data_IF_583891628620
#
_entry.id   IF_583891628620
#
_cell.length_a   1.000
_cell.length_b   1.000
_cell.length_c   1.000
_cell.angle_alpha   90.00
_cell.angle_beta   90.00
_cell.angle_gamma   90.00
#
_symmetry.space_group_name_H-M   'P 1'
#
loop_
_entity.id
_entity.type
_entity.pdbx_description
1 polymer ?
#
# COMPACT_ATOMS: atom_id res chain seq x y z
N UNK A 1 -49.00 4.65 47.55
CA UNK A 1 -50.48 3.83 47.33
C UNK A 1 -50.83 3.57 46.20
N UNK A 2 -50.63 1.87 46.23
CA UNK A 2 -51.97 1.29 45.40
C UNK A 2 -52.44 0.73 43.82
N UNK A 3 -52.14 0.11 43.66
CA UNK A 3 -53.14 -1.16 43.07
C UNK A 3 -53.44 -1.08 41.67
N UNK A 4 -53.19 -2.28 40.73
CA UNK A 4 -53.36 -3.73 40.67
C UNK A 4 -53.07 -4.08 39.79
N UNK A 5 -53.08 -5.54 39.72
CA UNK A 5 -53.36 -6.41 38.58
C UNK A 5 -54.13 -7.04 37.54
N UNK A 6 -53.86 -7.37 36.58
CA UNK A 6 -54.78 -8.33 36.01
C UNK A 6 -54.11 -9.24 34.90
N UNK A 7 -54.29 -10.33 34.86
CA UNK A 7 -53.55 -11.57 34.00
C UNK A 7 -54.56 -12.13 33.52
N UNK A 8 -54.06 -12.68 32.59
CA UNK A 8 -55.63 -13.54 32.06
C UNK A 8 -54.90 -14.51 31.37
N UNK A 9 -54.34 -15.63 31.16
CA UNK A 9 -53.70 -16.52 30.45
C UNK A 9 -55.28 -17.52 28.90
N UNK A 10 -54.38 -18.03 28.36
CA UNK A 10 -55.02 -19.23 27.47
C UNK A 10 -55.59 -19.14 25.73
N UNK A 11 -55.40 -19.19 25.16
CA UNK A 11 -55.05 -20.27 24.67
C UNK A 11 -54.56 -20.75 23.10
N UNK A 12 -53.86 -21.38 22.69
CA UNK A 12 -53.35 -21.99 21.17
C UNK A 12 -54.63 -22.70 21.53
N UNK A 13 -54.72 -23.07 19.74
CA UNK A 13 -54.13 -24.28 18.74
C UNK A 13 -53.80 -23.88 17.05
N UNK A 14 -52.80 -24.68 16.87
CA UNK A 14 -52.60 -25.53 15.65
C UNK A 14 -52.56 -24.89 14.14
N UNK A 15 -51.73 -25.02 14.02
CA UNK A 15 -51.54 -25.61 12.21
C UNK A 15 -52.13 -25.11 10.95
N UNK A 16 -51.12 -24.29 10.33
CA UNK A 16 -51.01 -24.42 8.72
C UNK A 16 -50.08 -23.83 8.36
N UNK A 17 -49.11 -25.40 7.11
CA UNK A 17 -48.83 -24.89 6.58
C UNK A 17 -47.73 -23.67 5.69
N UNK A 18 -46.20 -24.09 5.97
CA UNK A 18 -44.93 -23.68 5.06
C UNK A 18 -45.54 -23.37 3.79
N UNK A 19 -45.15 -21.58 3.86
CA UNK A 19 -45.55 -20.85 1.85
C UNK A 19 -44.32 -20.80 1.96
N UNK A 20 -42.99 -21.79 1.20
CA UNK A 20 -41.79 -21.21 0.70
C UNK A 20 -41.88 -19.11 0.05
N UNK A 21 -41.81 -18.20 0.18
CA UNK A 21 -41.80 -17.23 -0.24
C UNK A 21 -40.04 -17.16 -1.11
N UNK A 22 -39.90 -17.63 -2.65
CA UNK A 22 -38.92 -16.86 -3.10
C UNK A 22 -38.40 -15.61 -2.86
N UNK A 23 -37.31 -15.33 -2.44
CA UNK A 23 -36.71 -14.13 -2.34
C UNK A 23 -36.56 -13.73 -3.87
N UNK A 24 -36.96 -12.81 -4.73
CA UNK A 24 -36.98 -12.04 -5.78
C UNK A 24 -35.83 -11.52 -5.43
N UNK A 25 -35.00 -11.80 -6.53
CA UNK A 25 -33.68 -11.11 -6.68
C UNK A 25 -33.65 -9.70 -7.60
N UNK A 26 -33.18 -8.94 -6.34
CA UNK A 26 -33.27 -7.44 -7.31
C UNK A 26 -32.60 -7.12 -8.17
N UNK A 27 -32.87 -7.74 -9.07
CA UNK A 27 -32.14 -6.99 -10.37
C UNK A 27 -31.77 -5.78 -10.16
N UNK A 28 -30.68 -4.93 -10.35
CA UNK A 28 -30.09 -3.59 -10.15
C UNK A 28 -30.67 -3.31 -11.58
N UNK A 29 -31.84 -1.87 -11.46
CA UNK A 29 -32.62 -1.74 -12.47
C UNK A 29 -31.11 -0.52 -13.15
N UNK A 30 -30.28 -0.86 -14.18
CA UNK A 30 -29.53 -0.12 -14.90
C UNK A 30 -30.60 1.08 -15.02
N UNK A 31 -30.05 2.35 -14.38
CA UNK A 31 -30.81 3.57 -15.20
C UNK A 31 -30.54 4.01 -16.53
N UNK A 32 -32.15 4.05 -17.01
CA UNK A 32 -31.74 4.10 -18.42
C UNK A 32 -31.36 5.82 -18.89
N UNK A 33 -30.56 6.30 -19.44
CA UNK A 33 -30.61 7.20 -19.63
C UNK A 33 -31.75 7.99 -20.30
N UNK A 34 -32.32 9.12 -20.15
CA UNK A 34 -33.14 9.90 -20.81
C UNK A 34 -32.94 10.99 -21.69
N UNK A 35 -32.93 10.77 -22.87
CA UNK A 35 -32.52 11.76 -24.48
C UNK A 35 -31.49 12.45 -23.74
N UNK A 36 -29.92 12.32 -24.13
CA UNK A 36 -29.00 13.38 -24.77
C UNK A 36 -28.65 14.38 -23.41
N UNK A 37 -28.39 14.25 -22.32
CA UNK A 37 -27.80 15.05 -21.05
C UNK A 37 -26.59 13.57 -20.55
N UNK A 38 -25.85 14.06 -20.58
CA UNK A 38 -24.53 13.38 -19.92
C UNK A 38 -24.45 13.00 -18.49
N UNK A 39 -24.38 12.07 -18.21
CA UNK A 39 -24.19 10.83 -16.56
C UNK A 39 -22.71 11.86 -16.27
N UNK A 40 -23.45 12.34 -14.69
CA UNK A 40 -22.41 13.20 -13.83
C UNK A 40 -21.45 11.56 -13.22
N UNK A 41 -20.45 11.37 -13.20
CA UNK A 41 -20.04 10.54 -11.82
C UNK A 41 -19.07 11.27 -11.37
N UNK A 42 -19.07 11.13 -9.93
CA UNK A 42 -18.21 11.60 -9.13
C UNK A 42 -16.75 11.16 -8.84
N UNK A 43 -15.70 11.92 -8.63
CA UNK A 43 -14.34 11.20 -8.71
C UNK A 43 -13.59 11.87 -7.10
N UNK A 44 -13.39 11.39 -6.41
CA UNK A 44 -12.38 11.84 -4.97
C UNK A 44 -10.71 11.46 -5.46
N UNK A 45 -9.86 11.98 -5.00
CA UNK A 45 -8.46 11.80 -5.50
C UNK A 45 -7.82 12.61 -4.18
N UNK A 46 -6.54 11.99 -3.19
CA UNK A 46 -5.85 12.59 -2.64
C UNK A 46 -4.28 13.22 -3.16
N UNK A 47 -4.17 13.15 -4.40
CA UNK A 47 -2.99 13.54 -4.78
C UNK A 47 -3.15 15.29 -5.27
N UNK A 48 -3.33 16.29 -4.32
CA UNK A 48 -3.26 17.86 -4.64
C UNK A 48 -2.33 18.40 -5.64
N UNK A 49 -1.34 17.82 -5.30
CA UNK A 49 0.19 18.09 -5.87
C UNK A 49 -0.06 17.60 -7.58
N UNK A 50 -1.08 16.93 -8.09
CA UNK A 50 -0.81 16.90 -9.41
C UNK A 50 -2.73 16.97 -10.16
N UNK A 51 -3.16 17.95 -9.42
CA UNK A 51 -4.67 18.42 -9.64
C UNK A 51 -4.72 18.37 -11.30
N UNK A 52 -3.32 18.98 -11.84
CA UNK A 52 -3.57 19.73 -13.22
C UNK A 52 -3.48 18.68 -14.10
N UNK A 53 -2.93 17.68 -13.76
CA UNK A 53 -2.78 16.59 -14.38
C UNK A 53 -3.92 15.70 -14.75
N UNK A 54 -4.29 15.47 -13.73
CA UNK A 54 -5.88 14.90 -13.43
C UNK A 54 -7.03 15.94 -14.06
N UNK A 55 -6.96 16.98 -14.20
CA UNK A 55 -8.06 18.19 -14.26
C UNK A 55 -7.48 17.92 -16.11
N UNK A 56 -6.62 17.52 -16.72
CA UNK A 56 -5.91 17.38 -18.13
C UNK A 56 -6.56 16.03 -18.75
N UNK A 57 -6.42 14.74 -17.65
CA UNK A 57 -6.53 13.84 -18.10
C UNK A 57 -8.53 12.99 -18.23
N UNK A 58 -8.84 13.95 -17.13
CA UNK A 58 -10.35 14.17 -16.93
C UNK A 58 -11.16 14.86 -18.03
N UNK A 59 -10.14 15.90 -18.75
CA UNK A 59 -11.02 16.59 -19.95
C UNK A 59 -10.62 16.19 -21.07
N UNK A 60 -9.63 15.12 -21.35
CA UNK A 60 -9.27 14.40 -22.56
C UNK A 60 -10.45 12.77 -22.31
N UNK A 61 -10.52 12.30 -21.24
CA UNK A 61 -11.70 11.62 -21.41
C UNK A 61 -13.03 11.67 -21.59
N UNK A 62 -13.43 12.99 -21.25
CA UNK A 62 -14.96 14.11 -21.34
C UNK A 62 -15.02 14.39 -22.88
N UNK A 63 -14.01 14.51 -23.66
CA UNK A 63 -13.99 14.79 -24.62
C UNK A 63 -14.01 13.83 -25.65
N UNK A 64 -13.68 12.22 -25.43
CA UNK A 64 -13.52 11.30 -25.69
C UNK A 64 -15.53 10.21 -25.84
N UNK A 65 -15.73 10.82 -24.22
CA UNK A 65 -16.75 10.45 -23.77
C UNK A 65 -17.75 11.24 -23.62
N UNK A 66 -18.93 11.93 -24.65
CA UNK A 66 -18.85 12.85 -24.25
C UNK A 66 -20.82 12.83 -23.47
N UNK A 67 -21.26 11.35 -23.18
CA UNK A 67 -22.13 11.12 -22.57
C UNK A 67 -21.54 11.00 -20.90
N UNK A 68 -20.29 11.25 -20.68
CA UNK A 68 -20.23 11.01 -19.23
C UNK A 68 -19.46 12.53 -18.95
N UNK A 69 -19.96 13.26 -17.53
CA UNK A 69 -18.65 14.46 -16.90
C UNK A 69 -18.15 13.75 -15.73
N UNK A 70 -16.91 14.24 -15.37
CA UNK A 70 -16.54 13.60 -14.09
C UNK A 70 -16.30 14.99 -13.16
N UNK A 71 -17.13 14.99 -11.63
CA UNK A 71 -17.07 15.62 -11.07
C UNK A 71 -16.05 15.80 -9.97
N UNK A 72 -14.64 16.61 -9.68
CA UNK A 72 -13.31 15.97 -8.87
C UNK A 72 -13.56 16.57 -7.85
N UNK A 73 -13.42 15.65 -6.27
CA UNK A 73 -13.00 16.14 -5.33
C UNK A 73 -11.99 15.92 -4.96
N UNK A 74 -10.87 17.08 -4.16
CA UNK A 74 -9.78 16.66 -3.79
C UNK A 74 -9.48 16.93 -2.31
N UNK A 75 -8.45 15.73 -1.46
CA UNK A 75 -8.37 15.86 -0.52
C UNK A 75 -6.78 15.74 -0.31
N UNK A 76 -6.35 15.68 0.92
CA UNK A 76 -5.37 15.21 1.64
C UNK A 76 -5.48 14.11 2.11
N UNK A 77 -4.04 12.97 1.93
CA UNK A 77 -4.09 11.86 2.09
C UNK A 77 -4.27 11.46 3.45
N UNK A 78 -3.96 11.81 4.57
CA UNK A 78 -4.39 11.96 6.13
C UNK A 78 -5.48 11.93 6.23
N UNK A 79 -6.57 12.05 5.10
CA UNK A 79 -8.01 12.46 6.29
C UNK A 79 -8.61 11.60 4.72
N UNK A 80 -8.26 10.45 4.13
CA UNK A 80 -8.66 10.20 3.18
C UNK A 80 -9.95 8.57 3.84
N UNK A 81 -8.90 7.70 4.59
CA UNK A 81 -9.70 7.07 5.33
C UNK A 81 -10.70 6.81 5.88
N UNK A 82 -10.81 8.06 6.67
CA UNK A 82 -11.82 8.74 7.65
C UNK A 82 -12.84 9.51 7.07
N UNK A 83 -12.85 9.87 5.74
CA UNK A 83 -14.10 10.65 4.80
C UNK A 83 -14.35 9.67 4.17
N UNK A 84 -13.94 8.47 3.67
CA UNK A 84 -14.47 7.37 3.02
C UNK A 84 -15.37 6.67 4.04
N UNK A 85 -14.87 6.58 4.84
CA UNK A 85 -15.83 5.58 5.99
C UNK A 85 -16.59 6.51 6.82
N UNK A 86 -16.72 7.78 6.41
CA UNK A 86 -17.75 8.40 7.12
C UNK A 86 -18.94 8.56 6.10
N UNK A 87 -18.28 8.50 4.37
CA UNK A 87 -19.35 8.69 3.52
C UNK A 87 -19.88 7.52 3.12
N UNK A 88 -19.22 6.38 3.29
CA UNK A 88 -19.70 4.84 3.55
C UNK A 88 -21.07 4.64 4.36
N UNK A 89 -20.41 5.34 5.62
CA UNK A 89 -22.06 5.31 6.72
C UNK A 89 -23.09 6.09 5.89
N UNK A 90 -22.93 6.97 5.51
CA UNK A 90 -23.99 8.03 5.25
C UNK A 90 -24.58 7.40 3.81
N UNK A 91 -24.30 6.64 3.05
CA UNK A 91 -24.46 6.32 2.23
C UNK A 91 -24.22 7.01 0.79
N UNK A 92 -23.43 8.00 0.77
CA UNK A 92 -22.85 9.44 0.02
C UNK A 92 -21.53 9.60 -0.41
N UNK A 93 -20.99 8.39 -0.75
CA UNK A 93 -19.59 8.27 -1.34
C UNK A 93 -19.40 8.51 -2.79
N UNK A 94 -18.58 9.49 -2.94
CA UNK A 94 -18.16 9.47 -4.50
C UNK A 94 -18.25 7.63 -5.20
N UNK A 95 -18.53 7.68 -6.95
CA UNK A 95 -19.02 7.25 -7.63
C UNK A 95 -16.69 6.23 -7.92
N UNK A 96 -16.52 6.81 -7.78
CA UNK A 96 -14.80 6.45 -8.05
C UNK A 96 -13.80 7.10 -6.69
N UNK A 97 -13.32 6.84 -5.77
CA UNK A 97 -12.37 7.20 -5.07
C UNK A 97 -11.20 6.35 -5.27
N UNK A 98 -10.24 7.21 -4.85
CA UNK A 98 -8.98 7.14 -4.52
C UNK A 98 -8.66 5.91 -3.31
N UNK A 99 -7.90 4.85 -3.31
CA UNK A 99 -7.59 4.17 -2.00
C UNK A 99 -6.36 3.07 -2.25
N UNK A 100 -5.62 3.14 -1.35
CA UNK A 100 -4.55 2.05 -1.11
C UNK A 100 -5.23 0.32 -0.79
N UNK A 101 -4.64 -0.56 -1.88
CA UNK A 101 -5.07 -2.02 -1.94
C UNK A 101 -5.32 -2.23 -0.31
N UNK A 102 -4.50 -1.92 0.77
CA UNK A 102 -4.61 -2.36 2.19
C UNK A 102 -5.84 -2.16 2.83
N UNK A 103 -6.41 -1.06 1.78
CA UNK A 103 -7.92 -1.02 2.83
C UNK A 103 -8.92 -2.06 1.94
N UNK A 104 -8.78 -2.48 1.26
CA UNK A 104 -10.08 -3.12 0.30
C UNK A 104 -10.57 -3.86 1.47
N UNK A 105 -9.79 -4.80 2.19
CA UNK A 105 -10.64 -5.97 2.96
C UNK A 105 -11.27 -5.21 4.32
N UNK A 106 -10.80 -4.32 4.18
CA UNK A 106 -12.34 -3.49 5.52
C UNK A 106 -13.36 -2.73 5.00
N UNK A 107 -12.46 -2.40 3.67
CA UNK A 107 -14.11 -1.40 3.24
C UNK A 107 -15.03 -2.92 2.64
N UNK A 108 -14.54 -3.98 1.73
CA UNK A 108 -15.28 -4.74 1.29
C UNK A 108 -16.32 -4.89 2.19
N UNK A 109 -15.66 -5.28 3.83
CA UNK A 109 -15.99 -5.99 4.82
C UNK A 109 -17.60 -5.39 4.99
N UNK A 110 -17.56 -3.89 5.39
CA UNK A 110 -19.22 -3.23 5.47
C UNK A 110 -19.66 -2.92 3.92
N UNK A 111 -19.67 -3.50 3.01
CA UNK A 111 -19.99 -4.06 1.54
C UNK A 111 -19.93 -2.51 1.22
N UNK A 112 -18.67 -1.40 0.67
CA UNK A 112 -18.52 -0.39 0.34
C UNK A 112 -18.36 -0.42 -1.13
N UNK A 113 -17.46 -1.94 -1.25
CA UNK A 113 -16.44 -2.09 -2.94
C UNK A 113 -17.51 -2.69 -3.59
N UNK A 114 -17.30 -1.99 -5.08
CA UNK A 114 -17.92 -2.84 -6.24
C UNK A 114 -17.16 -3.87 -7.02
N UNK A 115 -17.71 -5.24 -6.68
CA UNK A 115 -16.90 -5.85 -7.77
C UNK A 115 -16.25 -5.78 -9.07
N UNK A 116 -15.09 -5.34 -9.36
CA UNK A 116 -14.67 -4.62 -10.96
C UNK A 116 -14.34 -5.83 -11.69
N UNK A 117 -14.06 -7.40 -11.38
CA UNK A 117 -13.66 -8.57 -12.20
C UNK A 117 -14.51 -8.62 -13.05
N UNK A 118 -16.30 -8.65 -13.51
CA UNK A 118 -16.54 -8.44 -14.92
C UNK A 118 -15.95 -7.77 -15.88
N UNK A 119 -15.47 -6.53 -15.39
CA UNK A 119 -15.37 -5.60 -16.24
C UNK A 119 -13.90 -5.86 -16.57
N UNK A 120 -13.22 -6.49 -15.87
CA UNK A 120 -11.60 -6.57 -15.96
C UNK A 120 -11.26 -8.10 -16.74
N UNK A 121 -12.59 -9.08 -16.78
CA UNK A 121 -12.43 -10.13 -17.93
C UNK A 121 -12.90 -9.66 -19.31
N UNK A 122 -13.32 -8.81 -19.59
CA UNK A 122 -14.16 -8.36 -20.93
C UNK A 122 -13.08 -8.42 -21.77
N UNK A 123 -13.33 -8.72 -23.36
CA UNK A 123 -12.60 -8.63 -24.32
C UNK A 123 -11.33 -10.12 -24.03
N UNK A 124 -11.21 -10.96 -23.47
CA UNK A 124 -10.36 -11.93 -22.99
C UNK A 124 -9.38 -11.45 -22.30
N UNK A 125 -9.61 -10.61 -21.19
CA UNK A 125 -9.63 -9.89 -20.20
C UNK A 125 -8.21 -8.98 -20.33
N UNK A 126 -8.35 -8.23 -21.82
CA UNK A 126 -7.46 -7.30 -21.68
C UNK A 126 -7.08 -5.99 -21.23
N UNK A 127 -8.48 -5.60 -20.38
CA UNK A 127 -7.28 -4.77 -19.53
C UNK A 127 -6.98 -5.35 -18.24
N UNK A 128 -7.73 -6.07 -18.03
CA UNK A 128 -6.70 -6.97 -17.10
C UNK A 128 -5.18 -7.16 -17.01
N UNK A 129 -4.97 -7.76 -18.39
CA UNK A 129 -3.36 -8.03 -19.03
C UNK A 129 -2.88 -7.05 -19.44
N UNK A 130 -3.18 -6.02 -19.54
CA UNK A 130 -2.69 -4.59 -19.41
C UNK A 130 -1.84 -4.20 -18.17
N UNK A 131 -2.38 -4.92 -16.86
CA UNK A 131 -1.92 -3.98 -15.82
C UNK A 131 -1.15 -5.26 -15.29
N UNK A 132 0.58 -4.82 -14.07
CA UNK A 132 1.29 -5.12 -13.05
C UNK A 132 -0.05 -6.62 -12.62
N UNK A 133 0.66 -7.80 -13.02
CA UNK A 133 -0.60 -9.10 -12.35
C UNK A 133 -0.27 -8.47 -10.57
N UNK A 134 0.86 -8.58 -9.91
CA UNK A 134 1.06 -8.23 -8.76
C UNK A 134 0.33 -7.26 -7.98
N UNK A 135 0.37 -6.15 -8.70
CA UNK A 135 -1.00 -5.12 -8.68
C UNK A 135 -2.07 -4.89 -8.79
N UNK A 136 -2.30 -5.67 -9.47
CA UNK A 136 -4.29 -6.51 -9.79
C UNK A 136 -4.58 -7.10 -8.04
N UNK A 137 -3.42 -8.63 -7.89
CA UNK A 137 -3.72 -8.75 -7.18
C UNK A 137 -3.60 -8.24 -5.52
N UNK A 138 -3.18 -7.42 -5.74
CA UNK A 138 -2.66 -6.33 -4.29
C UNK A 138 -4.21 -5.81 -3.84
N UNK A 139 -5.04 -5.16 -5.02
CA UNK A 139 -6.67 -5.14 -4.77
C UNK A 139 -7.47 -5.74 -4.98
N UNK A 140 -7.51 -7.04 -5.00
CA UNK A 140 -7.84 -8.67 -4.80
C UNK A 140 -8.39 -8.62 -3.38
N UNK A 141 -9.30 -9.62 -3.39
CA UNK A 141 -9.88 -10.27 -1.90
C UNK A 141 -10.67 -11.19 -2.50
N UNK A 142 -10.81 -12.20 -2.04
CA UNK A 142 -12.09 -13.58 -2.21
C UNK A 142 -11.78 -13.49 -4.16
N UNK A 143 -10.86 -13.75 -4.80
CA UNK A 143 -10.48 -13.49 -5.85
C UNK A 143 -11.26 -12.54 -6.93
N UNK A 144 -12.29 -11.67 -6.13
CA UNK A 144 -12.77 -10.00 -6.72
C UNK A 144 -11.85 -9.19 -6.72
N UNK A 145 -12.11 -8.06 -7.35
CA UNK A 145 -11.00 -7.34 -7.88
C UNK A 145 -11.84 -6.13 -7.06
N UNK A 146 -11.50 -5.21 -6.04
CA UNK A 146 -12.36 -4.54 -5.66
C UNK A 146 -11.57 -3.06 -6.07
N UNK A 147 -10.21 -2.84 -5.89
CA UNK A 147 -9.30 -1.49 -6.48
C UNK A 147 -8.36 -2.03 -8.01
N UNK A 148 -8.71 -1.30 -8.74
CA UNK A 148 -8.18 -1.03 -9.77
C UNK A 148 -6.63 -0.17 -9.87
N UNK A 149 -5.52 -0.88 -9.91
CA UNK A 149 -4.35 -0.12 -9.84
C UNK A 149 -3.98 1.06 -10.50
N UNK A 150 -3.80 1.95 -10.35
CA UNK A 150 -3.21 3.22 -11.23
C UNK A 150 -1.53 3.64 -11.18
N UNK A 151 -1.01 3.30 -9.92
CA UNK A 151 0.61 3.62 -9.73
C UNK A 151 0.91 2.50 -8.73
N UNK A 152 2.24 1.95 -9.02
CA UNK A 152 2.80 1.30 -7.25
C UNK A 152 3.47 2.27 -6.11
N UNK A 153 3.28 1.55 -5.31
CA UNK A 153 4.15 2.18 -4.15
C UNK A 153 4.81 1.27 -3.24
N UNK A 154 6.21 1.72 -3.14
CA UNK A 154 6.70 0.77 -2.45
C UNK A 154 7.93 1.12 -1.58
N UNK A 155 8.19 0.99 -0.58
CA UNK A 155 9.73 1.28 0.58
C UNK A 155 10.67 0.81 -0.45
N UNK A 156 11.80 1.66 -0.72
CA UNK A 156 12.95 1.33 -1.76
C UNK A 156 14.25 2.34 -0.89
N UNK A 157 15.55 2.36 -1.28
CA UNK A 157 16.58 2.91 -1.26
C UNK A 157 16.51 4.36 -1.81
N UNK A 158 17.05 5.04 -1.65
CA UNK A 158 17.83 6.36 -1.95
C UNK A 158 19.14 6.25 -1.84
N UNK A 159 20.13 6.41 -2.35
CA UNK A 159 21.52 6.70 -2.42
C UNK A 159 22.35 7.93 -2.88
N UNK A 160 23.37 8.47 -2.19
CA UNK A 160 23.78 9.31 -2.95
C UNK A 160 24.80 9.10 -3.49
N UNK A 161 24.94 9.02 -5.05
CA UNK A 161 25.73 8.74 -6.29
C UNK A 161 26.28 9.39 -5.88
N UNK A 162 26.96 10.74 -5.92
CA UNK A 162 28.08 11.27 -5.88
C UNK A 162 28.89 10.92 -4.78
N UNK A 163 28.99 11.20 -3.29
CA UNK A 163 29.60 10.82 -2.16
C UNK A 163 30.18 8.58 -2.61
N UNK A 164 28.65 8.10 -3.24
CA UNK A 164 29.50 6.82 -3.77
C UNK A 164 30.81 6.91 -5.15
N UNK A 165 30.73 7.53 -5.73
CA UNK A 165 31.98 7.59 -6.83
C UNK A 165 32.97 8.48 -5.89
N UNK A 166 33.16 8.91 -5.09
CA UNK A 166 33.52 10.02 -4.78
C UNK A 166 34.73 9.15 -3.65
N UNK A 167 33.76 8.57 -2.77
CA UNK A 167 34.51 7.13 -1.61
C UNK A 167 35.00 5.89 -2.58
N UNK A 168 35.02 6.03 -4.30
CA UNK A 168 34.94 5.22 -4.45
C UNK A 168 34.34 3.62 -4.13
N UNK A 169 32.80 3.72 -3.69
CA UNK A 169 31.77 2.67 -3.17
C UNK A 169 31.31 1.81 -4.75
N UNK A 170 31.52 0.68 -4.48
CA UNK A 170 30.11 0.58 -5.06
C UNK A 170 28.70 0.23 -4.63
N UNK A 171 27.82 0.46 -5.75
CA UNK A 171 26.15 0.03 -5.32
C UNK A 171 26.24 -2.13 -4.63
N UNK A 172 25.79 -1.49 -3.78
CA UNK A 172 25.79 -3.73 -3.01
C UNK A 172 24.79 -3.80 -3.59
N UNK A 173 24.93 -5.49 -4.11
CA UNK A 173 24.14 -6.82 -4.57
C UNK A 173 23.39 -7.32 -3.48
N UNK A 174 24.36 -7.39 -2.34
CA UNK A 174 23.68 -8.48 -1.44
C UNK A 174 23.48 -7.89 -0.25
N UNK A 175 22.96 -8.26 0.43
CA UNK A 175 22.80 -7.53 2.37
C UNK A 175 24.08 -7.82 2.80
N UNK A 176 24.80 -8.73 2.61
CA UNK A 176 26.51 -8.92 3.15
C UNK A 176 27.44 -7.58 2.51
N UNK A 177 27.29 -7.17 1.36
CA UNK A 177 28.01 -6.30 0.67
C UNK A 177 27.51 -5.04 1.02
N UNK A 178 25.94 -4.44 1.42
CA UNK A 178 25.22 -3.81 2.05
C UNK A 178 25.79 -3.98 3.48
N UNK A 179 25.68 -4.23 4.17
CA UNK A 179 26.53 -4.06 5.50
C UNK A 179 28.13 -4.11 5.93
N UNK A 180 28.82 -4.51 4.47
CA UNK A 180 30.15 -3.88 4.85
C UNK A 180 30.53 -2.55 4.20
N UNK A 181 29.50 -1.84 3.11
CA UNK A 181 29.43 -0.91 2.96
C UNK A 181 28.67 0.05 4.32
N UNK A 182 27.84 -0.38 4.96
CA UNK A 182 27.52 0.39 6.01
C UNK A 182 28.77 0.97 6.82
N UNK A 183 29.54 0.05 7.23
CA UNK A 183 30.74 -0.16 8.00
C UNK A 183 31.45 0.72 7.72
N UNK A 184 31.61 0.78 6.30
CA UNK A 184 33.02 1.90 5.92
C UNK A 184 32.28 3.09 5.92
N UNK A 185 31.24 3.26 5.43
CA UNK A 185 30.46 5.02 5.58
C UNK A 185 30.91 5.78 6.86
N UNK A 186 30.19 4.39 7.69
CA UNK A 186 30.08 4.69 9.37
C UNK A 186 31.60 5.60 9.75
N UNK A 187 32.76 4.85 9.50
CA UNK A 187 34.14 5.58 9.52
C UNK A 187 34.37 7.02 8.97
N UNK A 188 33.82 7.26 7.98
CA UNK A 188 33.60 8.49 7.68
C UNK A 188 33.26 9.68 8.49
N UNK A 189 32.13 9.42 9.29
CA UNK A 189 30.99 10.60 10.01
C UNK A 189 29.92 10.78 9.50
N UNK A 190 29.49 10.11 8.58
CA UNK A 190 28.27 10.20 7.80
C UNK A 190 27.47 8.86 8.51
N UNK A 191 26.21 9.10 8.30
CA UNK A 191 25.02 8.23 9.20
C UNK A 191 24.72 7.23 7.55
N UNK A 192 25.09 5.99 8.04
CA UNK A 192 25.04 5.19 6.81
C UNK A 192 23.76 4.76 6.39
N UNK A 193 22.72 4.95 6.90
CA UNK A 193 21.35 4.90 6.73
C UNK A 193 20.53 5.47 7.63
N UNK A 194 19.74 6.24 6.61
CA UNK A 194 18.80 7.51 7.09
C UNK A 194 17.22 6.63 7.35
N UNK A 195 16.66 6.04 8.35
CA UNK A 195 15.43 5.78 8.96
C UNK A 195 14.80 6.14 10.06
N UNK A 196 13.49 6.99 9.38
CA UNK A 196 12.50 7.81 10.28
C UNK A 196 12.00 6.59 11.03
N UNK A 197 12.06 7.23 12.31
CA UNK A 197 10.95 6.35 13.22
C UNK A 197 9.73 6.86 13.88
N UNK A 198 9.79 7.99 13.22
CA UNK A 198 8.32 8.87 14.01
C UNK A 198 7.53 9.09 12.81
N UNK A 199 6.02 9.19 12.66
CA UNK A 199 5.02 8.93 13.87
C UNK A 199 5.03 7.16 13.79
N UNK A 200 5.24 6.24 14.96
CA UNK A 200 4.81 4.66 14.57
C UNK A 200 5.70 3.93 13.97
N UNK A 201 7.03 4.21 14.22
CA UNK A 201 7.88 3.86 13.40
C UNK A 201 7.95 3.12 12.27
N UNK A 202 7.35 4.36 11.57
CA UNK A 202 6.92 3.50 9.93
C UNK A 202 8.15 2.72 9.09
N UNK A 203 9.07 3.68 9.15
CA UNK A 203 10.27 3.18 8.23
C UNK A 203 11.01 2.29 9.38
N UNK A 204 11.15 2.10 10.36
CA UNK A 204 12.03 1.19 11.18
C UNK A 204 10.93 -0.03 10.85
N UNK A 205 9.94 0.11 10.84
CA UNK A 205 9.27 -1.18 10.68
C UNK A 205 8.78 -1.84 9.32
N UNK A 206 9.58 -0.95 8.34
CA UNK A 206 9.67 -1.88 6.88
C UNK A 206 11.16 -2.33 7.07
N UNK A 207 12.36 -1.75 7.66
CA UNK A 207 13.28 -2.05 7.98
C UNK A 207 13.15 -3.63 8.53
N UNK A 208 12.50 -4.08 9.67
CA UNK A 208 12.55 -4.73 10.29
C UNK A 208 11.53 -6.07 9.69
N UNK A 209 10.26 -5.50 9.15
CA UNK A 209 9.83 -6.75 8.50
C UNK A 209 10.59 -6.69 6.80
N UNK A 210 11.25 -6.08 6.43
CA UNK A 210 12.26 -6.72 5.30
C UNK A 210 13.16 -8.08 6.16
N UNK A 211 13.76 -7.71 7.05
CA UNK A 211 14.59 -8.80 8.06
C UNK A 211 14.11 -10.01 7.97
N UNK A 212 12.56 -9.57 8.32
CA UNK A 212 11.99 -10.97 8.98
C UNK A 212 11.37 -11.51 7.64
N UNK A 213 11.12 -11.06 6.62
CA UNK A 213 10.25 -11.38 5.17
C UNK A 213 11.85 -12.07 4.78
N UNK A 214 13.06 -11.57 4.98
CA UNK A 214 14.02 -12.95 4.37
C UNK A 214 14.22 -14.48 5.44
N UNK A 215 14.03 -13.76 6.54
CA UNK A 215 14.15 -15.17 7.60
C UNK A 215 12.72 -16.15 7.30
N UNK A 216 11.50 -15.77 7.21
CA UNK A 216 10.86 -16.12 6.30
C UNK A 216 10.79 -16.97 5.44
N UNK A 217 11.71 -15.93 4.27
CA UNK A 217 11.97 -16.67 3.01
C UNK A 217 13.04 -18.06 3.58
N UNK A 218 13.91 -17.77 4.06
CA UNK A 218 14.95 -19.17 4.04
C UNK A 218 14.38 -19.99 4.96
N UNK A 219 13.13 -20.11 6.08
CA UNK A 219 12.66 -21.03 7.04
C UNK A 219 11.54 -22.08 5.63
N UNK A 220 11.56 -21.07 4.87
CA UNK A 220 10.25 -21.78 3.63
C UNK A 220 8.76 -21.38 3.70
N UNK A 221 8.27 -20.15 4.38
CA UNK A 221 7.72 -19.89 4.98
C UNK A 221 6.76 -19.26 3.36
N UNK A 222 7.95 -19.04 2.56
CA UNK A 222 6.97 -18.05 1.33
C UNK A 222 7.14 -18.90 -0.01
N UNK A 223 7.46 -20.12 0.42
CA UNK A 223 7.24 -21.08 -1.09
C UNK A 223 6.54 -21.68 -1.91
N UNK A 224 4.80 -21.20 -1.39
CA UNK A 224 3.67 -21.58 -1.58
C UNK A 224 2.80 -20.55 -1.91
N UNK A 225 3.04 -19.55 -1.80
CA UNK A 225 2.30 -18.00 -1.33
C UNK A 225 1.85 -18.04 -0.21
N UNK A 226 2.02 -19.22 1.20
CA UNK A 226 1.21 -19.18 2.01
C UNK A 226 1.46 -17.80 3.18
N UNK A 227 2.22 -17.53 2.75
CA UNK A 227 2.49 -15.90 3.34
C UNK A 227 1.90 -15.23 3.39
N UNK A 228 0.63 -15.33 2.15
CA UNK A 228 -0.49 -14.57 1.64
C UNK A 228 -1.39 -15.10 2.26
N UNK A 229 -1.66 -15.96 3.07
CA UNK A 229 -2.94 -17.10 3.55
C UNK A 229 -2.75 -17.02 4.86
N UNK A 230 -1.86 -16.23 5.61
CA UNK A 230 -2.09 -16.60 7.28
C UNK A 230 -1.42 -17.24 7.80
N UNK A 231 -0.39 -17.19 7.72
CA UNK A 231 1.04 -17.94 8.69
C UNK A 231 1.76 -16.71 9.82
N UNK A 232 0.48 -16.42 10.80
CA UNK A 232 1.01 -15.02 11.33
C UNK A 232 1.04 -15.50 12.85
N UNK A 233 1.29 -17.08 13.09
CA UNK A 233 1.21 -17.85 14.40
C UNK A 233 2.49 -18.08 14.40
N UNK A 234 3.26 -18.09 13.68
CA UNK A 234 4.69 -18.82 13.45
C UNK A 234 5.86 -18.26 13.74
N UNK A 235 5.67 -16.95 13.95
CA UNK A 235 6.57 -15.84 13.43
C UNK A 235 7.27 -15.28 14.22
N UNK A 236 7.57 -15.37 15.52
CA UNK A 236 8.00 -15.02 16.64
C UNK A 236 9.55 -15.16 16.45
N UNK A 237 9.79 -16.37 16.14
CA UNK A 237 11.61 -16.20 15.99
C UNK A 237 11.76 -15.66 14.96
N UNK A 238 11.58 -15.73 13.39
CA UNK A 238 11.89 -14.40 12.38
C UNK A 238 11.34 -13.15 12.58
N UNK A 239 10.78 -12.44 13.85
CA UNK A 239 10.81 -11.09 14.36
C UNK A 239 11.55 -10.86 15.28
N UNK A 240 12.05 -12.18 16.03
CA UNK A 240 13.31 -12.03 17.25
C UNK A 240 14.74 -11.85 16.17
N UNK A 241 14.94 -12.84 15.31
CA UNK A 241 16.09 -12.85 14.33
C UNK A 241 16.33 -11.47 13.86
N UNK A 242 14.74 -10.81 13.66
CA UNK A 242 14.67 -9.42 12.96
C UNK A 242 15.16 -7.99 13.75
N UNK A 243 14.92 -8.44 14.79
CA UNK A 243 15.03 -7.14 15.97
C UNK A 243 16.01 -7.60 16.88
N UNK A 244 17.24 -8.26 17.15
CA UNK A 244 18.38 -8.78 17.05
C UNK A 244 19.45 -7.81 15.74
N UNK A 245 18.98 -8.50 14.64
CA UNK A 245 19.54 -7.50 13.25
C UNK A 245 19.56 -6.21 13.57
N UNK A 246 18.44 -5.55 13.92
CA UNK A 246 18.17 -3.75 13.96
C UNK A 246 19.26 -3.61 15.13
N UNK A 247 18.75 -3.82 15.93
CA UNK A 247 19.81 -3.80 17.38
C UNK A 247 21.19 -3.94 16.80
N UNK A 248 21.75 -4.54 16.31
CA UNK A 248 23.32 -4.51 16.16
C UNK A 248 23.79 -3.87 15.10
N UNK A 249 22.76 -3.36 14.39
CA UNK A 249 22.81 -2.38 13.17
C UNK A 249 23.07 -0.85 14.34
N UNK A 250 22.00 -0.69 15.04
CA UNK A 250 22.05 0.64 15.83
C UNK A 250 23.29 0.70 17.04
N UNK A 251 24.00 -0.51 17.41
CA UNK A 251 25.00 -0.68 18.45
C UNK A 251 26.40 -0.41 17.25
N UNK A 252 26.27 -0.84 16.07
CA UNK A 252 27.54 -0.53 15.08
C UNK A 252 27.38 0.78 14.58
N UNK A 253 26.72 1.58 14.82
CA UNK A 253 25.95 3.06 14.27
C UNK A 253 25.87 2.92 12.40
N UNK A 254 25.11 1.98 12.49
CA UNK A 254 24.33 1.86 10.81
C UNK A 254 23.59 2.86 10.94
N UNK A 255 22.56 2.96 11.78
CA UNK A 255 21.36 3.67 12.06
C UNK A 255 21.81 4.94 12.98
N UNK A 256 21.01 6.09 12.74
CA UNK A 256 21.36 6.99 13.55
C UNK A 256 20.22 6.98 15.03
N UNK A 257 20.94 7.03 16.39
CA UNK A 257 20.74 6.98 17.79
C UNK A 257 19.14 7.34 17.76
N UNK A 258 19.08 9.01 17.43
CA UNK A 258 18.08 9.52 17.32
C UNK A 258 17.09 9.03 16.31
N UNK A 259 16.69 8.19 15.58
CA UNK A 259 15.97 7.34 14.32
C UNK A 259 14.84 7.41 14.64
N UNK A 260 14.22 7.00 16.16
CA UNK A 260 12.90 6.87 16.87
C UNK A 260 12.22 8.18 16.49
N UNK A 261 13.20 9.50 17.00
CA UNK A 261 12.49 10.71 17.57
C UNK A 261 12.38 11.71 15.94
N UNK A 262 13.47 10.83 14.54
CA UNK A 262 13.41 11.67 12.91
C UNK A 262 12.19 11.42 11.89
N UNK A 263 11.03 12.16 11.98
CA UNK A 263 10.60 12.49 10.89
C UNK A 263 10.77 11.80 9.75
N UNK A 264 10.05 11.44 8.75
CA UNK A 264 10.18 11.69 7.02
C UNK A 264 11.04 12.53 6.44
N UNK A 265 10.60 14.06 7.02
CA UNK A 265 11.04 15.27 6.29
C UNK A 265 12.29 15.28 6.74
N UNK A 266 12.50 15.23 8.56
CA UNK A 266 13.86 15.35 8.93
C UNK A 266 15.07 14.09 7.94
N UNK A 267 14.41 13.01 8.14
CA UNK A 267 15.56 12.37 7.57
C UNK A 267 15.67 12.35 5.88
N UNK A 268 14.64 13.47 5.42
CA UNK A 268 15.29 13.65 3.30
C UNK A 268 15.75 14.76 4.05
N UNK A 269 15.60 15.98 4.62
CA UNK A 269 16.63 16.44 5.21
C UNK A 269 17.81 16.52 5.41
N UNK A 270 18.19 15.69 6.49
CA UNK A 270 19.29 15.31 6.42
C UNK A 270 20.24 14.67 5.39
N UNK A 271 19.60 14.02 4.42
CA UNK A 271 20.07 13.56 3.23
C UNK A 271 20.27 14.25 2.13
N UNK A 272 19.66 15.92 2.09
CA UNK A 272 19.56 16.61 1.07
C UNK A 272 20.87 17.27 1.83
N UNK A 273 21.53 17.36 2.91
CA UNK A 273 22.36 17.92 3.99
C UNK A 273 23.70 17.15 3.46
N UNK A 274 24.05 16.21 2.90
CA UNK A 274 24.83 15.09 2.88
C UNK A 274 25.45 14.57 3.93
N UNK A 275 24.18 14.11 5.11
CA UNK A 275 24.24 13.46 6.45
C UNK A 275 24.37 11.82 6.33
N UNK A 276 23.76 11.19 5.21
CA UNK A 276 23.48 10.17 5.08
C UNK A 276 23.87 9.42 3.62
N UNK A 277 24.17 8.36 3.76
CA UNK A 277 24.73 7.90 2.27
C UNK A 277 23.22 7.39 2.14
N UNK A 278 22.80 6.26 2.66
CA UNK A 278 21.52 5.72 2.17
C UNK A 278 20.41 6.45 2.94
N UNK A 279 19.26 6.33 1.86
CA UNK A 279 17.98 6.85 3.19
C UNK A 279 16.43 6.11 2.43
N UNK A 280 16.02 5.64 3.42
CA UNK A 280 14.74 4.77 3.46
C UNK A 280 13.89 5.54 2.87
N UNK A 281 12.93 5.60 1.66
CA UNK A 281 12.18 6.28 0.99
C UNK A 281 10.89 5.81 0.46
N UNK A 282 10.09 6.28 -0.05
CA UNK A 282 9.02 5.71 -1.33
C UNK A 282 9.01 5.81 -2.58
N UNK A 283 8.85 5.04 -3.43
CA UNK A 283 9.31 5.58 -4.63
C UNK A 283 8.56 6.59 -5.29
N UNK A 284 7.57 7.33 -5.09
CA UNK A 284 6.26 8.13 -4.87
C UNK A 284 7.22 9.57 -4.77
N UNK A 285 8.52 9.32 -3.87
CA UNK A 285 8.89 10.86 -3.67
C UNK A 285 10.26 11.15 -4.43
N UNK A 286 10.53 10.27 -6.18
CA UNK A 286 11.20 10.61 -6.87
C UNK A 286 11.33 11.65 -7.64
N UNK A 287 10.40 12.50 -7.34
CA UNK A 287 10.10 13.64 -8.43
C UNK A 287 10.91 15.03 -7.15
N UNK A 288 10.60 14.65 -5.87
CA UNK A 288 11.41 15.54 -4.87
C UNK A 288 12.59 14.99 -4.48
N UNK A 289 12.91 13.85 -4.35
CA UNK A 289 14.46 13.74 -3.83
C UNK A 289 14.76 14.14 -5.57
N UNK A 290 14.92 13.93 -6.69
CA UNK A 290 15.88 14.34 -7.47
C UNK A 290 16.35 15.77 -7.44
N UNK A 291 14.70 16.57 -7.47
CA UNK A 291 15.04 17.84 -7.45
C UNK A 291 15.58 18.39 -5.93
N UNK A 292 15.48 18.14 -5.02
CA UNK A 292 16.07 18.58 -3.82
C UNK A 292 17.78 18.57 -3.73
N UNK A 293 18.10 17.42 -4.29
CA UNK A 293 19.62 16.62 -4.30
C UNK A 293 20.18 17.14 -5.37
N UNK A 294 19.70 17.61 -6.65
CA UNK A 294 20.06 18.50 -7.44
C UNK A 294 20.44 19.90 -6.85
N UNK A 295 19.84 20.86 -6.25
CA UNK A 295 19.62 21.81 -5.89
C UNK A 295 20.80 22.26 -4.96
N UNK A 296 20.74 20.51 -3.83
CA UNK A 296 22.04 21.03 -3.20
C UNK A 296 23.11 20.41 -3.21
N UNK A 297 23.56 19.82 -4.84
CA UNK A 297 24.62 19.82 -5.62
C UNK A 297 24.80 18.31 -5.58
N UNK A 298 24.19 17.39 -5.48
CA UNK A 298 24.78 15.98 -5.70
C UNK A 298 23.74 15.15 -6.08
N UNK A 299 24.26 14.16 -6.89
CA UNK A 299 23.10 13.01 -7.76
C UNK A 299 22.89 11.65 -6.78
N UNK A 300 21.31 11.51 -7.30
CA UNK A 300 21.28 10.56 -5.90
C UNK A 300 20.83 8.81 -7.43
N UNK A 301 21.28 7.74 -6.46
CA UNK A 301 20.61 6.84 -7.08
C UNK A 301 19.81 6.23 -6.54
N UNK A 302 18.88 4.61 -7.06
CA UNK A 302 17.90 4.24 -6.19
C UNK A 302 18.24 2.75 -6.14
N UNK A 303 17.49 1.51 -5.73
CA UNK A 303 18.09 0.61 -5.46
C UNK A 303 16.95 -0.19 -4.53
N UNK A 304 16.72 -1.23 -4.82
CA UNK A 304 15.86 -2.11 -3.83
C UNK A 304 16.53 -2.29 -2.17
N UNK A 305 16.28 -2.58 -1.41
CA UNK A 305 16.72 -3.43 -0.25
C UNK A 305 17.38 -4.59 -0.60
N UNK A 306 18.65 -4.96 -0.54
CA UNK A 306 19.44 -6.57 -0.79
C UNK A 306 19.03 -7.41 -0.07
N UNK A 307 19.38 -8.62 -0.74
CA UNK A 307 18.66 -9.73 -0.15
C UNK A 307 20.23 -10.28 0.30
N UNK A 308 19.99 -11.24 1.45
CA UNK A 308 21.11 -12.22 1.61
C UNK A 308 21.66 -12.84 0.30
N UNK A 309 22.76 -12.98 -0.22
CA UNK A 309 23.41 -13.76 -1.37
C UNK A 309 22.43 -15.17 -1.61
N UNK A 310 21.94 -15.46 -2.20
CA UNK A 310 21.15 -16.30 -3.00
C UNK A 310 19.52 -16.60 -2.54
N UNK A 311 19.48 -15.31 -2.21
CA UNK A 311 17.89 -15.49 -2.04
C UNK A 311 17.19 -13.97 -2.82
N UNK A 312 15.89 -14.54 -3.76
CA UNK A 312 15.80 -13.01 -4.34
C UNK A 312 15.76 -11.84 -3.56
N UNK A 313 15.62 -10.39 -4.44
CA UNK A 313 15.33 -9.47 -3.98
C UNK A 313 13.45 -9.25 -3.75
N UNK A 314 13.49 -9.19 -2.35
CA UNK A 314 11.98 -9.55 -1.54
C UNK A 314 11.35 -8.02 -1.45
N UNK A 315 10.34 -7.94 -2.12
CA UNK A 315 9.94 -6.44 -1.73
C UNK A 315 8.37 -5.86 -0.67
N UNK A 316 9.35 -5.61 0.61
CA UNK A 316 8.03 -5.52 1.70
C UNK A 316 7.48 -4.35 1.23
N UNK A 317 6.06 -4.00 1.39
CA UNK A 317 5.07 -3.30 1.49
C UNK A 317 5.00 -2.49 0.00
N UNK A 318 4.90 -3.57 -0.92
CA UNK A 318 5.19 -3.23 -2.22
C UNK A 318 3.02 -3.11 -2.62
N UNK A 319 2.84 -2.62 -2.77
CA UNK A 319 1.30 -1.96 -3.04
C UNK A 319 0.83 -1.29 -3.97
N UNK A 320 -0.12 -0.39 -4.01
CA UNK A 320 -0.27 0.48 -5.19
C UNK A 320 -1.21 1.38 -4.80
N UNK A 321 -1.05 2.39 -4.70
CA UNK A 321 -2.55 3.74 -4.72
C UNK A 321 -3.28 3.59 -6.31
N UNK A 322 -4.83 2.85 -5.76
CA UNK A 322 -5.45 3.28 -6.79
C UNK A 322 -6.92 3.37 -6.97
N UNK A 323 -7.59 2.89 -7.35
CA UNK A 323 -9.35 3.74 -7.47
C UNK A 323 -10.54 2.23 -7.16
N UNK A 324 -11.34 2.38 -6.05
CA UNK A 324 -12.34 1.64 -6.22
C UNK A 324 -13.31 2.54 -6.75
N UNK A 325 -14.71 1.75 -7.27
CA UNK A 325 -16.08 1.54 -7.17
C UNK A 325 -16.98 1.92 -6.21
N UNK A 326 -17.62 2.75 -5.60
CA UNK A 326 -18.32 2.59 -4.57
C UNK A 326 -19.79 1.67 -4.95
N UNK A 327 -20.17 0.76 -4.12
CA UNK A 327 -21.14 -0.29 -4.31
C UNK A 327 -22.55 0.38 -4.48
N UNK A 328 -22.70 1.32 -3.62
CA UNK A 328 -23.94 2.12 -4.04
C UNK A 328 -24.22 3.17 -5.28
N UNK A 329 -23.03 3.17 -5.72
CA UNK A 329 -23.02 4.05 -7.15
C UNK A 329 -24.48 3.85 -8.33
N UNK A 330 -24.94 4.66 -8.65
CA UNK A 330 -25.68 4.13 -9.95
C UNK A 330 -24.98 4.23 -11.09
N UNK A 331 -23.91 4.41 -11.41
CA UNK A 331 -23.14 4.37 -12.84
C UNK A 331 -22.21 3.40 -12.98
N UNK A 332 -22.03 2.10 -12.22
CA UNK A 332 -20.78 1.01 -12.58
C UNK A 332 -20.23 0.97 -13.60
N UNK A 333 -20.86 1.10 -14.34
CA UNK A 333 -20.52 0.87 -15.92
C UNK A 333 -19.74 2.41 -16.30
N UNK A 334 -19.85 3.60 -16.34
CA UNK A 334 -19.45 4.62 -16.27
C UNK A 334 -18.12 4.87 -15.84
N UNK A 335 -18.44 4.30 -14.40
CA UNK A 335 -17.18 4.42 -13.31
C UNK A 335 -15.91 3.46 -13.81
N UNK A 336 -16.78 2.15 -14.46
CA UNK A 336 -15.09 1.54 -14.88
C UNK A 336 -14.77 2.03 -16.36
N UNK A 337 -15.29 2.67 -17.73
CA UNK A 337 -15.14 3.12 -18.25
C UNK A 337 -14.12 4.14 -17.77
N UNK A 338 -14.76 5.06 -17.24
CA UNK A 338 -13.44 6.08 -16.54
C UNK A 338 -12.25 5.08 -15.77
N UNK A 339 -12.17 4.54 -15.18
CA UNK A 339 -10.98 3.38 -14.55
C UNK A 339 -10.46 2.85 -15.57
N UNK A 340 -11.09 2.69 -16.72
CA UNK A 340 -10.35 1.61 -18.20
C UNK A 340 -9.20 2.86 -18.85
N UNK A 341 -9.88 4.09 -18.95
CA UNK A 341 -9.26 5.04 -20.19
C UNK A 341 -7.93 5.73 -18.73
N UNK A 342 -8.22 5.79 -17.65
CA UNK A 342 -7.26 6.46 -16.94
C UNK A 342 -6.02 5.60 -16.32
N UNK A 343 -6.31 4.10 -17.04
CA UNK A 343 -5.20 3.12 -16.69
C UNK A 343 -4.95 2.41 -17.96
N UNK A 344 -5.35 3.22 -19.14
CA UNK A 344 -4.84 2.94 -20.35
C UNK A 344 -3.44 3.17 -20.94
N UNK A 345 -2.78 2.61 -21.37
CA UNK A 345 -1.05 3.15 -21.70
C UNK A 345 -0.28 4.10 -22.38
N UNK A 346 -1.71 4.86 -22.76
CA UNK A 346 -0.98 6.25 -23.63
C UNK A 346 -1.16 7.15 -22.54
N UNK A 347 -2.60 6.91 -21.27
CA UNK A 347 -2.78 7.88 -20.39
C UNK A 347 -1.84 7.65 -19.25
N UNK A 348 -1.46 6.74 -18.86
CA UNK A 348 -0.29 6.12 -17.89
C UNK A 348 1.04 6.74 -18.22
N UNK A 349 1.31 6.00 -19.31
CA UNK A 349 2.80 6.62 -20.09
C UNK A 349 2.84 8.33 -19.74
N UNK A 350 1.91 9.65 -20.16
CA UNK A 350 2.21 10.50 -20.60
C UNK A 350 2.03 10.87 -18.77
N UNK A 351 0.95 10.71 -17.47
CA UNK A 351 0.91 10.65 -16.56
C UNK A 351 2.64 9.68 -15.59
N UNK A 352 2.93 9.24 -15.71
CA UNK A 352 4.52 8.63 -14.75
C UNK A 352 5.13 9.10 -15.56
N UNK A 353 5.19 10.05 -16.80
CA UNK A 353 6.34 10.54 -17.08
C UNK A 353 6.43 11.94 -16.86
N UNK A 354 5.34 12.81 -16.13
CA UNK A 354 4.80 14.01 -16.22
C UNK A 354 5.33 13.71 -14.29
N UNK A 355 5.37 12.70 -13.90
CA UNK A 355 5.34 12.66 -11.98
C UNK A 355 6.55 11.96 -11.57
N UNK A 356 7.01 11.30 -12.83
CA UNK A 356 8.39 10.17 -12.28
C UNK A 356 7.46 9.21 -11.55
N UNK A 357 5.87 8.75 -11.69
CA UNK A 357 5.70 7.94 -11.16
C UNK A 357 5.55 6.44 -11.94
N UNK A 358 5.67 5.31 -11.00
CA UNK A 358 6.23 4.22 -11.93
C UNK A 358 4.49 3.50 -12.06
N UNK A 359 4.11 3.60 -13.04
CA UNK A 359 2.33 3.18 -13.68
C UNK A 359 1.97 1.83 -12.96
N UNK A 360 0.75 1.51 -13.00
CA UNK A 360 0.13 -0.26 -12.78
C UNK A 360 0.58 -0.59 -14.27
N UNK A 361 0.14 0.10 -15.42
CA UNK A 361 0.25 -0.23 -17.18
C UNK A 361 1.25 -1.04 -17.12
N UNK A 362 1.43 -2.10 -17.41
CA UNK A 362 2.98 -2.70 -18.00
C UNK A 362 3.57 -2.28 -18.69
N UNK A 363 2.94 -1.80 -20.25
CA UNK A 363 3.82 -1.29 -21.25
C UNK A 363 3.90 -0.36 -21.27
N UNK A 364 4.13 0.71 -20.10
CA UNK A 364 4.52 1.72 -19.71
C UNK A 364 6.76 2.00 -19.59
N UNK A 365 7.05 2.46 -20.00
CA UNK A 365 8.46 2.83 -20.21
C UNK A 365 8.64 4.06 -20.13
N UNK A 366 10.13 4.39 -19.50
CA UNK A 366 10.71 5.64 -18.47
C UNK A 366 11.78 5.91 -19.20
N UNK A 367 12.13 7.25 -19.12
CA UNK A 367 13.58 8.07 -19.72
C UNK A 367 13.97 8.43 -18.69
N UNK A 368 13.41 8.22 -17.22
CA UNK A 368 14.31 8.83 -16.51
C UNK A 368 14.83 7.88 -15.79
N UNK A 369 15.84 7.94 -15.09
CA UNK A 369 16.92 6.57 -15.12
C UNK A 369 16.80 5.96 -13.96
N UNK A 370 16.47 6.98 -12.45
CA UNK A 370 16.17 6.31 -11.40
C UNK A 370 14.50 5.67 -11.67
N UNK A 371 13.49 6.70 -12.16
CA UNK A 371 12.18 5.99 -12.34
C UNK A 371 12.32 4.13 -12.79
N UNK A 372 13.01 4.39 -14.45
CA UNK A 372 13.49 2.67 -15.09
C UNK A 372 13.65 1.90 -14.00
N UNK A 373 14.98 2.40 -12.86
CA UNK A 373 15.31 1.42 -12.25
C UNK A 373 14.21 0.48 -11.09
N UNK A 374 13.56 1.77 -10.46
CA UNK A 374 11.94 1.63 -9.78
C UNK A 374 11.57 0.18 -10.91
N UNK A 375 11.20 0.79 -12.19
CA UNK A 375 10.52 -0.21 -12.55
C UNK A 375 11.49 -1.97 -13.05
N UNK A 376 12.10 -1.75 -13.06
CA UNK A 376 12.65 -2.76 -13.26
C UNK A 376 12.74 -3.84 -11.95
N UNK A 377 13.33 -3.00 -10.50
CA UNK A 377 13.16 -4.13 -9.40
C UNK A 377 11.58 -4.45 -8.85
N UNK A 378 10.22 -3.23 -9.37
CA UNK A 378 9.14 -3.86 -9.29
C UNK A 378 8.97 -5.10 -10.57
N UNK A 379 9.32 -5.36 -11.46
CA UNK A 379 9.00 -6.20 -12.27
C UNK A 379 10.20 -7.69 -11.57
N UNK A 380 11.19 -7.24 -11.33
CA UNK A 380 12.03 -8.64 -11.25
C UNK A 380 12.03 -8.99 -9.77
N UNK A 381 11.43 -8.31 -8.62
CA UNK A 381 11.82 -8.76 -7.45
C UNK A 381 10.46 -9.49 -7.34
N UNK A 382 10.46 -10.45 -6.64
CA UNK A 382 9.67 -11.17 -5.74
C UNK A 382 8.79 -10.30 -4.78
N UNK A 383 7.11 -10.03 -4.98
CA UNK A 383 6.85 -9.02 -4.41
C UNK A 383 5.83 -10.04 -2.92
N UNK A 384 6.48 -9.90 -2.04
CA UNK A 384 5.73 -9.71 -0.71
C UNK A 384 5.25 -9.30 0.06
N UNK A 385 3.67 -8.69 -0.42
CA UNK A 385 3.03 -8.15 0.81
C UNK A 385 2.69 -8.91 1.84
N UNK A 386 2.76 -8.55 3.19
CA UNK A 386 2.05 -9.21 4.35
C UNK A 386 1.07 -8.88 3.43
N UNK A 387 -0.08 -9.70 2.55
CA UNK A 387 -1.49 -9.96 2.65
C UNK A 387 -1.37 -9.84 4.35
N UNK A 388 -1.67 -8.34 5.03
CA UNK A 388 -2.87 -8.55 5.46
C UNK A 388 -4.41 -8.74 4.88
N UNK A 389 -4.96 -10.18 5.79
CA UNK A 389 -5.81 -10.84 5.26
C UNK A 389 -6.81 -9.21 5.75
N UNK A 390 -6.86 -8.31 4.77
CA UNK A 390 -7.61 -7.44 5.00
C UNK A 390 -9.36 -7.35 5.52
N UNK A 391 -9.34 -8.99 5.79
CA UNK A 391 -10.57 -9.05 6.75
C UNK A 391 -10.17 -9.13 8.52
N UNK A 392 -8.58 -9.26 8.54
CA UNK A 392 -8.36 -8.50 10.33
C UNK A 392 -7.94 -7.59 10.74
N UNK A 393 -7.84 -6.14 9.65
CA UNK A 393 -7.27 -5.18 10.14
C UNK A 393 -6.11 -4.59 9.74
N UNK A 394 -5.99 -3.56 10.27
CA UNK A 394 -4.54 -3.06 9.68
C UNK A 394 -3.67 -3.15 11.41
N UNK A 395 -2.72 -3.88 10.84
CA UNK A 395 -1.72 -4.02 12.13
C UNK A 395 -0.27 -2.91 12.17
N UNK A 396 -0.59 -2.64 10.73
CA UNK A 396 1.27 -1.82 10.55
C UNK A 396 1.28 -0.61 11.97
N UNK A 397 0.44 -0.16 12.53
CA UNK A 397 1.20 1.02 13.68
C UNK A 397 0.81 0.14 14.89
N UNK A 398 0.68 -1.04 15.18
CA UNK A 398 0.59 -1.82 16.47
C UNK A 398 1.82 -2.20 16.37
N UNK A 399 2.39 -2.93 15.12
CA UNK A 399 3.76 -3.56 14.78
C UNK A 399 4.52 -2.38 14.91
N UNK A 400 4.28 -1.25 14.66
CA UNK A 400 5.86 -0.06 14.81
C UNK A 400 5.88 0.71 15.56
N UNK A 401 4.64 0.75 16.50
CA UNK A 401 4.61 1.02 17.82
C UNK A 401 5.81 0.00 19.14
N UNK A 402 5.28 -1.35 18.56
CA UNK A 402 5.96 -2.55 19.20
C UNK A 402 7.86 -2.74 19.24
N UNK A 403 8.12 -2.11 17.89
CA UNK A 403 9.45 -1.58 17.37
C UNK A 403 10.26 -0.80 18.01
N UNK A 404 9.52 0.62 17.93
CA UNK A 404 9.54 1.77 19.06
C UNK A 404 10.06 1.72 20.32
N UNK A 405 9.28 0.87 20.96
CA UNK A 405 9.37 0.30 22.35
C UNK A 405 10.62 -0.66 22.26
N UNK A 406 11.06 -1.78 21.57
CA UNK A 406 11.98 -2.45 21.59
C UNK A 406 12.98 -2.26 21.43
N UNK A 407 13.22 -0.69 20.83
CA UNK A 407 14.88 0.10 20.53
C UNK A 407 14.42 1.55 21.40
N UNK A 408 13.68 1.26 22.13
CA UNK A 408 13.92 2.31 23.08
C UNK A 408 14.26 1.55 24.90
N UNK A 409 13.79 0.25 24.84
CA UNK A 409 14.17 -0.61 26.31
C UNK A 409 15.35 -1.64 25.70
N UNK A 410 16.07 -0.89 26.36
CA UNK A 410 17.54 -1.89 25.87
C UNK A 410 17.55 -3.74 26.88
N UNK A 411 16.60 -3.33 27.99
CA UNK A 411 16.56 -4.62 28.54
C UNK A 411 15.30 -5.84 28.21
N UNK A 412 14.53 -5.41 26.79
CA UNK A 412 13.45 -6.10 26.48
C UNK A 412 14.63 -7.62 25.55
N UNK A 413 14.27 -8.62 25.74
CA UNK A 413 14.88 -9.44 24.42
C UNK A 413 14.79 -9.42 23.38
N UNK A 414 15.00 -10.26 22.47
CA UNK A 414 14.53 -10.35 21.02
C UNK A 414 13.15 -10.84 20.88
N UNK A 415 13.63 -12.05 21.65
CA UNK A 415 12.48 -12.98 21.59
C UNK A 415 11.48 -12.82 22.52
N UNK A 416 11.16 -11.81 23.28
CA UNK A 416 9.96 -10.89 24.17
C UNK A 416 9.43 -10.31 23.05
N UNK A 417 10.39 -9.80 21.94
CA UNK A 417 9.60 -8.78 20.88
C UNK A 417 9.31 -9.34 19.68
N UNK A 418 9.77 -10.56 19.24
CA UNK A 418 9.14 -11.51 18.22
C UNK A 418 8.29 -11.71 18.66
N UNK A 419 7.55 -12.92 20.15
CA UNK A 419 6.80 -12.79 20.96
C UNK A 419 5.19 -11.60 20.92
N UNK A 420 5.84 -10.34 21.26
CA UNK A 420 4.76 -9.29 21.11
C UNK A 420 4.30 -9.28 19.72
N UNK A 421 5.14 -9.18 18.70
CA UNK A 421 4.62 -9.23 17.53
C UNK A 421 3.47 -10.61 17.14
N UNK A 422 3.97 -11.67 17.60
CA UNK A 422 3.13 -12.42 17.09
C UNK A 422 1.86 -12.93 17.75
N UNK A 423 1.55 -12.64 19.41
CA UNK A 423 0.43 -11.92 19.89
C UNK A 423 -0.17 -11.04 19.25
N UNK A 424 0.51 -10.04 18.63
CA UNK A 424 -0.40 -8.98 18.25
C UNK A 424 -1.43 -9.42 16.81
N UNK A 425 -0.80 -10.42 16.08
CA UNK A 425 -1.28 -10.69 14.76
C UNK A 425 -2.10 -11.73 15.38
N UNK A 426 -1.76 -12.41 16.50
CA UNK A 426 -2.74 -13.45 17.10
C UNK A 426 -3.72 -13.25 17.79
N UNK A 427 -3.90 -11.90 18.59
CA UNK A 427 -4.79 -10.83 19.06
C UNK A 427 -6.09 -10.74 17.80
N UNK A 428 -5.41 -10.37 16.72
CA UNK A 428 -5.97 -9.26 15.56
C UNK A 428 -6.53 -10.18 14.98
N UNK A 429 -6.38 -11.51 14.33
CA UNK A 429 -7.33 -12.51 14.22
C UNK A 429 -8.34 -13.03 14.83
N UNK A 430 -8.04 -12.75 16.27
CA UNK A 430 -9.09 -13.48 17.08
C UNK A 430 -10.58 -12.44 17.34
N UNK A 431 -9.83 -10.88 17.18
CA UNK A 431 -10.78 -9.70 17.04
C UNK A 431 -11.81 -9.81 15.47
N UNK A 432 -11.48 -10.28 15.25
CA UNK A 432 -12.05 -11.00 13.45
C UNK A 432 -12.73 -11.87 13.30
N UNK A 433 -12.46 -12.40 14.22
CA UNK A 433 -13.65 -13.85 13.99
C UNK A 433 -12.63 -15.31 13.23
N UNK A 434 -11.09 -15.35 13.01
CA UNK A 434 -10.47 -16.52 12.34
C UNK A 434 -9.75 -16.83 13.30
#
# INVERSE_FOLDING_TARGET
ALVGCGATEATAPADTAATTEKKDDATAEAAQTTDGEPVTITFMHDWPEYEAEFTQMISDFEAANPDIKVETQVITWDVLTQTLTTAFAAGEAPDVACCWANQMGSFNSVGATYDLTPYLEENNNEWRDSLLAPAVQSGTVNDQVFCIPFRTTCTVLAYNKTMMEENGWEVPTTLEEFETLLGEAAKTGVTPLLTPGNPHGFQIASLVETFALHYMYDAGYLKNNDYLTGHYTDVAKEYAEAGARLRDWVDKGYLDADSLAMTREDATGQFYLQKGLFAFVNNNELTDLEKNSAEAGFEIGVMAFPAPEGTPTLLHNFGVDGFMVYSGTKYPEQSARFLKYITSKDVQQKFGNETLSVMANKDCTYDNANQSEFAEIFSSAESYRKNYDYSAGDIGSDTGDLEAEFLSDPSETPEEFGQKIEDAYVKLLEENGK
#
